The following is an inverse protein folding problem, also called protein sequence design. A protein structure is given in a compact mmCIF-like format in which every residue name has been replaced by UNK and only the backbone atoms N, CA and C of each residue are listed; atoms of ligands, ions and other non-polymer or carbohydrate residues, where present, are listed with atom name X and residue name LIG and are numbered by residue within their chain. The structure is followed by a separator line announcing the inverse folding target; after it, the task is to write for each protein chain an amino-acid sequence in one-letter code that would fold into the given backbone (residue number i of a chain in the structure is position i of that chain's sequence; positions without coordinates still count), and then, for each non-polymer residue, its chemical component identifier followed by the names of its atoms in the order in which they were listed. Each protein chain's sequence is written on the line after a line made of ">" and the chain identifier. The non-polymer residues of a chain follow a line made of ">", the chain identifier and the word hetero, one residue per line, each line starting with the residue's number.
data_IF_985810609744
#
_entry.id   IF_985810609744
#
_cell.length_a   1.000
_cell.length_b   1.000
_cell.length_c   1.000
_cell.angle_alpha   90.00
_cell.angle_beta   90.00
_cell.angle_gamma   90.00
#
_symmetry.space_group_name_H-M   'P 1'
#
loop_
_entity.id
_entity.type
_entity.pdbx_description
1 polymer ?
#
# COMPACT_ATOMS: atom_id res chain seq x y z
N UNK A 1 -43.44 -25.21 54.90
CA UNK A 1 -44.62 -25.27 53.93
C UNK A 1 -43.99 -24.96 52.36
N UNK A 2 -43.50 -26.16 51.65
CA UNK A 2 -44.54 -26.38 50.57
C UNK A 2 -45.48 -25.45 50.04
N UNK A 3 -45.13 -25.76 48.30
CA UNK A 3 -45.01 -25.93 47.28
C UNK A 3 -45.20 -25.62 46.21
N UNK A 4 -44.76 -25.05 45.16
CA UNK A 4 -45.20 -25.63 43.81
C UNK A 4 -43.69 -25.39 42.87
N UNK A 5 -42.99 -26.52 42.91
CA UNK A 5 -42.41 -26.89 41.53
C UNK A 5 -43.55 -27.39 40.55
N UNK A 6 -43.38 -26.49 39.41
CA UNK A 6 -43.21 -27.13 38.06
C UNK A 6 -43.31 -26.50 36.65
N UNK A 7 -42.54 -25.93 36.19
CA UNK A 7 -42.02 -25.86 34.68
C UNK A 7 -40.89 -26.94 34.34
N UNK A 8 -41.17 -28.05 33.62
CA UNK A 8 -40.30 -29.06 32.86
C UNK A 8 -40.06 -28.45 31.84
N UNK A 9 -38.57 -27.47 31.61
CA UNK A 9 -38.03 -27.40 30.65
C UNK A 9 -36.54 -27.92 30.21
N UNK A 10 -36.55 -28.27 29.65
CA UNK A 10 -34.93 -29.01 29.63
C UNK A 10 -34.15 -28.34 28.88
N UNK A 11 -32.48 -28.66 29.35
CA UNK A 11 -31.69 -28.03 29.11
C UNK A 11 -31.63 -28.30 27.61
N UNK A 12 -31.95 -27.14 26.78
CA UNK A 12 -31.49 -27.34 25.13
C UNK A 12 -29.67 -26.94 25.21
N UNK A 13 -29.10 -27.81 24.97
CA UNK A 13 -27.56 -28.05 24.71
C UNK A 13 -27.92 -27.59 23.60
N UNK A 14 -28.06 -26.43 22.67
CA UNK A 14 -27.71 -25.79 21.49
C UNK A 14 -26.22 -26.03 21.41
N UNK A 15 -25.39 -27.13 20.75
CA UNK A 15 -24.17 -27.11 20.21
C UNK A 15 -24.28 -26.89 18.79
N UNK A 16 -23.92 -25.95 18.87
CA UNK A 16 -23.44 -25.10 17.76
C UNK A 16 -22.47 -25.69 17.01
N UNK A 17 -22.75 -26.33 16.39
CA UNK A 17 -21.36 -26.88 15.20
C UNK A 17 -21.21 -25.92 14.13
N UNK A 18 -20.06 -24.73 14.90
CA UNK A 18 -19.31 -23.90 14.36
C UNK A 18 -18.74 -24.86 12.87
N UNK A 19 -19.16 -24.48 11.65
CA UNK A 19 -18.73 -24.79 10.24
C UNK A 19 -17.38 -23.71 10.03
N UNK A 20 -16.38 -23.85 10.74
CA UNK A 20 -15.19 -23.19 10.77
C UNK A 20 -15.19 -23.84 8.80
N UNK A 21 -15.80 -22.34 7.99
CA UNK A 21 -15.35 -22.23 6.72
C UNK A 21 -13.71 -21.80 6.57
N UNK A 22 -13.00 -22.84 6.37
CA UNK A 22 -11.33 -22.29 6.34
C UNK A 22 -11.56 -21.82 4.95
N UNK A 23 -10.65 -20.00 5.16
CA UNK A 23 -9.94 -19.36 3.65
C UNK A 23 -9.30 -20.36 3.28
N UNK A 24 -9.55 -20.78 2.37
CA UNK A 24 -8.95 -21.51 1.13
C UNK A 24 -8.06 -20.36 0.61
N UNK A 25 -7.07 -19.69 1.06
CA UNK A 25 -6.11 -18.91 0.31
C UNK A 25 -5.01 -19.52 -0.81
N UNK A 26 -5.75 -19.15 -1.80
CA UNK A 26 -5.29 -20.03 -2.98
C UNK A 26 -3.79 -18.81 -2.75
N UNK A 27 -2.78 -19.24 -2.95
CA UNK A 27 -1.55 -18.88 -2.99
C UNK A 27 -1.43 -19.26 -4.45
N UNK A 28 -1.53 -18.71 -5.43
CA UNK A 28 -1.14 -18.73 -7.09
C UNK A 28 0.34 -18.94 -7.22
N UNK A 29 1.10 -20.08 -7.04
CA UNK A 29 2.38 -19.96 -7.27
C UNK A 29 2.89 -18.67 -8.70
N UNK A 30 3.36 -18.21 -8.25
CA UNK A 30 4.16 -17.11 -9.58
C UNK A 30 5.01 -17.68 -10.48
N UNK A 31 4.94 -17.20 -11.82
CA UNK A 31 5.85 -17.67 -12.59
C UNK A 31 7.53 -17.45 -12.39
N UNK A 32 8.39 -18.23 -12.05
CA UNK A 32 9.65 -17.74 -11.74
C UNK A 32 10.42 -17.03 -12.54
N UNK A 33 10.24 -16.81 -13.81
CA UNK A 33 10.55 -15.71 -14.11
C UNK A 33 10.06 -14.09 -14.14
N UNK A 34 8.59 -14.28 -13.99
CA UNK A 34 8.22 -12.87 -13.24
C UNK A 34 8.64 -12.85 -11.52
N UNK A 35 8.70 -13.80 -10.92
CA UNK A 35 9.63 -13.78 -9.58
C UNK A 35 11.19 -13.21 -9.64
N UNK A 36 12.03 -13.44 -10.66
CA UNK A 36 13.53 -12.92 -10.63
C UNK A 36 13.13 -11.76 -11.36
N UNK A 37 12.40 -11.43 -12.15
CA UNK A 37 12.39 -9.84 -12.93
C UNK A 37 12.35 -8.96 -11.54
N UNK A 38 11.24 -9.35 -10.55
CA UNK A 38 10.81 -8.28 -9.78
C UNK A 38 11.89 -8.24 -8.68
N UNK A 39 12.84 -9.52 -8.16
CA UNK A 39 13.99 -9.12 -7.37
C UNK A 39 14.80 -8.60 -7.80
N UNK A 40 15.14 -8.75 -9.06
CA UNK A 40 16.28 -8.26 -9.78
C UNK A 40 15.40 -6.30 -9.87
N UNK A 41 14.60 -6.16 -9.85
CA UNK A 41 14.14 -4.32 -9.69
C UNK A 41 14.08 -3.92 -8.57
N UNK A 42 14.36 -4.81 -7.45
CA UNK A 42 14.28 -4.66 -5.92
C UNK A 42 15.82 -4.30 -5.52
N UNK A 43 16.39 -4.99 -5.97
CA UNK A 43 17.79 -4.76 -5.90
C UNK A 43 18.51 -3.60 -6.74
N UNK A 44 18.12 -3.46 -7.73
CA UNK A 44 17.94 -2.23 -8.59
C UNK A 44 17.79 -1.28 -8.06
N UNK A 45 16.57 -0.59 -7.69
CA UNK A 45 15.99 -0.01 -6.80
C UNK A 45 17.23 0.59 -5.83
N UNK A 46 17.61 -0.49 -5.18
CA UNK A 46 17.96 0.36 -3.86
C UNK A 46 19.91 0.73 -4.61
N UNK A 47 19.96 0.83 -5.37
CA UNK A 47 21.47 0.83 -5.88
C UNK A 47 21.41 2.55 -5.92
N UNK A 48 20.83 3.26 -6.02
CA UNK A 48 20.69 4.67 -6.97
C UNK A 48 21.30 5.24 -7.75
N UNK A 49 21.45 3.87 -8.92
CA UNK A 49 21.84 4.21 -10.19
C UNK A 49 20.79 4.16 -11.07
N UNK A 50 20.83 5.44 -11.48
CA UNK A 50 19.51 5.59 -12.24
C UNK A 50 19.87 4.88 -13.67
N UNK A 51 20.42 4.64 -14.29
CA UNK A 51 21.16 3.68 -15.25
C UNK A 51 20.60 2.42 -15.16
N UNK A 52 21.24 2.03 -14.21
CA UNK A 52 21.01 0.49 -13.89
C UNK A 52 19.62 0.06 -13.55
N UNK A 53 19.06 1.07 -12.37
CA UNK A 53 17.83 0.71 -12.58
C UNK A 53 16.69 0.58 -14.32
N UNK A 54 16.79 1.70 -14.58
CA UNK A 54 16.23 2.45 -16.13
C UNK A 54 16.51 1.10 -16.73
N UNK A 55 18.38 0.16 -17.00
CA UNK A 55 18.44 -0.80 -17.78
C UNK A 55 17.49 -1.82 -17.28
N UNK A 56 17.61 -2.48 -15.70
CA UNK A 56 16.37 -3.36 -15.50
C UNK A 56 15.25 -3.16 -15.60
N UNK A 57 14.66 -2.74 -15.47
CA UNK A 57 12.96 -1.81 -16.01
C UNK A 57 13.16 -2.20 -17.39
N UNK A 58 13.73 -2.27 -18.17
CA UNK A 58 14.09 -2.15 -20.13
C UNK A 58 13.97 -3.60 -20.05
N UNK A 59 14.87 -3.95 -19.55
CA UNK A 59 15.22 -5.57 -19.30
C UNK A 59 14.26 -6.55 -19.24
N UNK A 60 13.32 -5.94 -18.19
CA UNK A 60 12.11 -6.95 -17.82
C UNK A 60 10.88 -6.57 -18.50
N UNK A 61 10.69 -5.20 -19.17
CA UNK A 61 9.67 -4.36 -19.60
C UNK A 61 8.72 -4.10 -18.73
N UNK A 62 9.08 -3.91 -17.65
CA UNK A 62 8.43 -3.35 -16.49
C UNK A 62 7.79 -2.25 -16.73
N UNK A 63 6.05 -2.45 -16.47
CA UNK A 63 5.35 -0.72 -15.99
C UNK A 63 5.49 -0.76 -14.92
N UNK A 64 6.19 0.74 -14.92
CA UNK A 64 6.19 1.09 -13.91
C UNK A 64 5.14 1.70 -13.28
N UNK A 65 4.00 2.50 -14.02
CA UNK A 65 2.67 2.93 -13.74
C UNK A 65 1.74 1.66 -12.68
N UNK A 66 1.76 0.66 -13.58
CA UNK A 66 1.35 -0.31 -12.58
C UNK A 66 1.57 -1.43 -11.52
N UNK A 67 3.66 -1.36 -11.62
CA UNK A 67 4.30 -2.30 -10.56
C UNK A 67 4.39 -1.47 -9.24
N UNK A 68 5.51 -0.04 -10.03
CA UNK A 68 5.56 0.54 -8.74
C UNK A 68 4.86 0.59 -7.16
N UNK A 69 3.11 0.92 -7.43
CA UNK A 69 2.32 1.24 -6.36
C UNK A 69 2.12 -0.19 -5.65
N UNK A 70 2.63 -1.03 -6.17
CA UNK A 70 2.10 -2.51 -5.70
C UNK A 70 3.26 -3.56 -5.42
N UNK A 71 4.39 -2.91 -5.73
CA UNK A 71 5.85 -3.85 -5.57
C UNK A 71 5.84 -3.60 -3.83
N UNK A 72 6.36 -4.75 -3.76
CA UNK A 72 6.76 -4.90 -2.29
C UNK A 72 8.04 -5.60 -2.30
N UNK A 73 9.00 -4.70 -1.60
CA UNK A 73 10.79 -5.07 -1.32
C UNK A 73 10.58 -5.71 0.08
N UNK A 74 10.91 -6.52 0.75
CA UNK A 74 11.11 -7.11 1.96
C UNK A 74 9.97 -6.40 3.00
N UNK A 75 8.72 -6.32 2.40
CA UNK A 75 8.02 -5.64 3.62
C UNK A 75 7.43 -4.04 3.55
N UNK A 76 8.46 -3.49 2.13
CA UNK A 76 8.14 -2.43 2.33
C UNK A 76 7.85 -1.81 0.68
N UNK A 77 7.03 -0.83 0.37
CA UNK A 77 6.87 -0.01 -0.71
C UNK A 77 8.04 -0.18 -1.49
N UNK A 78 8.36 -0.25 -2.77
CA UNK A 78 9.39 0.15 -3.63
C UNK A 78 10.18 1.57 -3.31
N UNK A 79 9.06 2.55 -2.89
CA UNK A 79 9.34 3.86 -2.80
C UNK A 79 10.33 3.87 -1.37
N UNK A 80 9.74 3.19 -0.26
CA UNK A 80 10.43 3.13 1.12
C UNK A 80 11.18 2.31 1.04
N UNK A 81 11.42 1.00 0.38
CA UNK A 81 12.69 0.45 0.10
C UNK A 81 13.94 1.12 -0.22
N UNK A 82 13.84 2.00 -1.72
CA UNK A 82 15.01 2.31 -2.04
C UNK A 82 15.13 3.78 -0.81
N UNK A 83 14.53 4.75 0.02
CA UNK A 83 14.95 5.46 0.70
C UNK A 83 15.18 5.30 2.07
N UNK A 84 15.43 3.32 2.52
CA UNK A 84 15.78 2.93 3.34
C UNK A 84 17.28 2.75 3.17
N UNK A 85 17.70 2.45 1.77
CA UNK A 85 18.61 2.24 1.33
C UNK A 85 19.89 3.30 0.84
N UNK A 86 19.22 4.59 0.84
CA UNK A 86 19.96 5.58 0.51
C UNK A 86 19.81 6.40 -0.70
N UNK A 87 18.93 5.38 -1.14
CA UNK A 87 18.79 5.30 -3.28
C UNK A 87 17.91 6.67 -3.59
N UNK A 88 17.90 7.70 -3.22
CA UNK A 88 17.60 9.13 -3.10
C UNK A 88 16.77 9.40 -4.84
N UNK A 89 17.72 9.15 -5.37
CA UNK A 89 17.65 9.31 -6.99
C UNK A 89 16.51 8.38 -7.86
N UNK A 90 16.83 7.10 -7.27
CA UNK A 90 15.79 5.98 -7.53
C UNK A 90 14.31 6.08 -6.77
N UNK A 91 14.58 6.27 -5.81
CA UNK A 91 13.26 6.60 -5.10
C UNK A 91 12.57 8.09 -5.22
N UNK A 92 13.36 9.37 -5.99
CA UNK A 92 12.60 10.48 -6.25
C UNK A 92 11.80 9.56 -7.85
N UNK A 93 12.24 9.17 -8.82
CA UNK A 93 11.89 8.50 -9.80
C UNK A 93 10.52 7.44 -9.35
N UNK A 94 10.15 6.78 -8.26
CA UNK A 94 9.43 5.66 -8.17
C UNK A 94 8.47 6.79 -7.89
N UNK A 95 8.39 7.51 -7.24
CA UNK A 95 7.48 8.53 -6.38
C UNK A 95 6.48 9.52 -7.18
N UNK A 96 6.74 9.68 -8.34
CA UNK A 96 5.98 10.20 -9.76
C UNK A 96 4.83 9.10 -9.72
N UNK A 97 5.17 7.62 -9.85
CA UNK A 97 4.23 7.05 -10.00
C UNK A 97 3.49 6.39 -8.78
N UNK A 98 3.69 6.55 -7.90
CA UNK A 98 2.86 6.87 -6.19
C UNK A 98 1.75 7.59 -6.96
N UNK A 99 0.25 7.25 -6.12
CA UNK A 99 -0.91 7.77 -6.40
C UNK A 99 -0.71 8.68 -4.92
N UNK A 100 -0.66 10.21 -5.54
CA UNK A 100 -0.27 11.67 -4.75
C UNK A 100 -1.84 11.77 -4.54
N UNK A 101 -2.14 12.06 -3.27
CA UNK A 101 -2.84 13.04 -2.53
C UNK A 101 -2.97 14.49 -2.95
N UNK A 102 -3.53 14.86 -4.25
CA UNK A 102 -3.61 16.62 -3.78
C UNK A 102 -4.51 17.18 -2.50
N UNK A 103 -4.20 17.97 -2.29
CA UNK A 103 -4.96 18.60 -1.09
C UNK A 103 -4.73 20.01 -2.06
N UNK A 104 -6.28 20.46 -2.78
CA UNK A 104 -6.11 21.98 -2.72
C UNK A 104 -6.31 23.03 -2.06
N UNK A 105 -5.56 23.06 -1.52
CA UNK A 105 -5.22 24.49 -0.52
C UNK A 105 -5.13 25.74 -1.02
N UNK A 106 -6.61 26.81 -1.57
CA UNK A 106 -6.96 27.72 -1.94
C UNK A 106 -6.08 29.05 -1.40
N UNK A 107 -4.88 29.45 -1.88
CA UNK A 107 -3.69 30.27 -1.51
C UNK A 107 -4.68 31.77 -1.34
N UNK A 108 -5.88 32.25 -1.42
CA UNK A 108 -6.36 33.30 -1.71
C UNK A 108 -7.04 33.48 -0.53
N UNK A 109 -7.42 32.85 0.37
CA UNK A 109 -7.90 32.58 1.76
C UNK A 109 -7.12 34.06 2.71
N UNK A 110 -7.06 35.07 2.35
CA UNK A 110 -6.41 36.53 3.27
C UNK A 110 -7.77 36.40 4.12
N UNK A 111 -7.65 36.29 5.50
CA UNK A 111 -8.70 37.17 6.62
C UNK A 111 -8.54 38.40 6.17
N UNK A 112 -10.51 38.95 6.55
CA UNK A 112 -10.36 40.21 6.01
C UNK A 112 -9.20 41.34 7.18
N UNK A 113 -8.90 41.28 7.46
CA UNK A 113 -8.40 42.39 8.66
C UNK A 113 -6.37 42.54 8.02
N UNK A 114 -6.23 41.03 6.90
CA UNK A 114 -5.27 41.31 6.49
C UNK A 114 -4.98 41.86 4.67
N UNK A 115 -6.38 42.72 4.51
CA UNK A 115 -5.57 43.20 3.05
C UNK A 115 -5.24 44.59 2.88
N UNK A 116 -4.27 44.13 2.16
CA UNK A 116 -3.78 45.67 2.05
C UNK A 116 -4.04 46.48 0.88
N UNK A 117 -4.84 47.92 1.16
CA UNK A 117 -5.16 48.30 -0.50
C UNK A 117 -4.30 49.33 -0.51
N UNK A 118 -3.54 48.82 -2.14
CA UNK A 118 -2.83 50.05 -2.79
C UNK A 118 -3.41 50.73 -4.07
N UNK A 119 -3.26 52.01 -3.99
CA UNK A 119 -4.01 52.62 -5.32
C UNK A 119 -2.74 52.88 -5.81
N UNK A 120 -2.83 52.91 -7.11
CA UNK A 120 -1.46 53.69 -7.79
C UNK A 120 -2.49 54.60 -8.75
N UNK A 121 -1.52 56.38 -8.44
CA UNK A 121 -1.96 57.39 -8.97
C UNK A 121 -1.67 57.26 -10.56
#
# INVERSE_FOLDING_TARGET
>A
MNLCQRTRTGAVLLAVAGLSFGSLSAQAAMDPYIEQALIQVCKSSASNSMIAFSNTLREYRINEQRVFPRLVCNGESLHQFAMSHGADRTAKKIGRFLPGKVTISDMAMIPEEEKLYVSFR
#
